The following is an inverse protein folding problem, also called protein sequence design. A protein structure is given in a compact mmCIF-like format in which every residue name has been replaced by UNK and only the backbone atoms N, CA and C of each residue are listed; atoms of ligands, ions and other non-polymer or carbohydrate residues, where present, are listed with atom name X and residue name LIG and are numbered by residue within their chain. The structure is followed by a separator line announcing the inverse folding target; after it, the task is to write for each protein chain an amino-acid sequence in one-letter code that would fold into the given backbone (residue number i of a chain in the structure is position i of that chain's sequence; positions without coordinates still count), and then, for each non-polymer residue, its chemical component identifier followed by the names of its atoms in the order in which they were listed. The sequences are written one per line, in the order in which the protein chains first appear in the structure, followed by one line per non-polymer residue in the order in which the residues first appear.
data_IF_130472566924
#
_entry.id   IF_130472566924
#
_cell.length_a   1.000
_cell.length_b   1.000
_cell.length_c   1.000
_cell.angle_alpha   90.00
_cell.angle_beta   90.00
_cell.angle_gamma   90.00
#
_symmetry.space_group_name_H-M   'P 1'
#
loop_
_entity.id
_entity.type
_entity.pdbx_description
1 polymer ?
#
# COMPACT_ATOMS: atom_id res chain seq x y z
N UNK A 1 33.54 -5.62 8.85
CA UNK A 1 32.73 -4.42 9.42
C UNK A 1 32.80 -3.30 8.86
N UNK A 2 33.59 -2.44 8.54
CA UNK A 2 33.65 -1.11 8.30
C UNK A 2 32.71 -1.15 6.58
N UNK A 3 33.29 -2.07 5.58
CA UNK A 3 32.26 -2.27 4.21
C UNK A 3 30.74 -2.72 4.33
N UNK A 4 30.33 -3.31 5.65
CA UNK A 4 29.00 -3.96 5.65
C UNK A 4 27.91 -2.30 6.48
N UNK A 5 29.09 -1.34 7.32
CA UNK A 5 28.69 -0.33 7.49
C UNK A 5 28.02 0.84 6.90
N UNK A 6 29.23 1.29 5.61
CA UNK A 6 29.54 2.02 4.57
C UNK A 6 28.04 1.38 3.44
N UNK A 7 27.86 0.08 3.61
CA UNK A 7 26.34 -0.24 2.56
C UNK A 7 25.37 0.28 3.51
N UNK A 8 25.42 0.16 4.68
CA UNK A 8 23.87 0.05 5.61
C UNK A 8 23.74 1.92 5.39
N UNK A 9 25.19 2.61 5.80
CA UNK A 9 24.97 3.98 5.43
C UNK A 9 24.24 4.31 4.19
N UNK A 10 25.02 3.76 3.16
CA UNK A 10 24.66 4.30 1.70
C UNK A 10 22.97 4.09 1.52
N UNK A 11 22.21 2.53 1.86
CA UNK A 11 21.17 2.13 1.76
C UNK A 11 20.42 2.99 2.56
N UNK A 12 20.61 3.71 3.82
CA UNK A 12 19.80 4.99 4.32
C UNK A 12 19.97 5.97 3.64
N UNK A 13 20.80 6.15 3.32
CA UNK A 13 20.93 7.83 2.72
C UNK A 13 20.01 7.72 1.08
N UNK A 14 20.52 6.46 0.62
CA UNK A 14 19.25 6.63 -0.75
C UNK A 14 17.61 6.39 -0.33
N UNK A 15 17.57 5.72 0.64
CA UNK A 15 16.16 5.84 1.58
C UNK A 15 15.97 7.02 2.12
N UNK A 16 16.49 7.62 2.73
CA UNK A 16 16.33 9.26 2.50
C UNK A 16 16.07 10.21 1.18
N UNK A 17 16.96 9.87 0.51
CA UNK A 17 16.31 10.97 -0.77
C UNK A 17 15.09 10.56 -1.08
N UNK A 18 14.55 9.87 -1.09
CA UNK A 18 13.46 9.24 -1.55
C UNK A 18 11.89 9.21 -0.29
N UNK A 19 12.37 10.65 0.36
CA UNK A 19 11.25 10.68 1.86
C UNK A 19 10.57 11.86 1.25
N UNK A 20 10.64 12.73 0.32
CA UNK A 20 9.48 13.41 -0.74
C UNK A 20 7.95 12.50 -0.92
N UNK A 21 7.95 11.24 -0.99
CA UNK A 21 7.45 10.33 -1.27
C UNK A 21 6.32 9.37 -0.03
N UNK A 22 5.85 9.73 0.48
CA UNK A 22 4.62 9.26 1.47
C UNK A 22 3.91 7.98 0.77
N UNK A 23 4.12 6.56 1.33
CA UNK A 23 3.57 5.63 1.01
C UNK A 23 1.79 5.46 2.12
N UNK A 24 0.84 5.03 1.38
CA UNK A 24 -0.42 4.95 2.62
C UNK A 24 0.36 3.52 3.23
N UNK A 25 -0.04 3.27 4.40
CA UNK A 25 0.18 2.03 5.81
C UNK A 25 -0.55 0.85 4.83
N UNK A 26 0.09 -0.70 4.44
CA UNK A 26 -0.81 -1.39 3.92
C UNK A 26 -1.24 -2.08 5.19
N UNK A 27 -2.53 -3.31 5.20
CA UNK A 27 -2.64 -3.90 5.70
C UNK A 27 -1.88 -5.06 5.27
N UNK A 28 -2.34 -6.10 6.63
CA UNK A 28 -1.54 -7.49 6.96
C UNK A 28 -1.82 -8.17 5.22
N UNK A 29 -2.76 -8.18 5.15
CA UNK A 29 -3.11 -8.84 3.94
C UNK A 29 -3.01 -8.45 2.46
N UNK A 30 -2.47 -6.70 2.53
CA UNK A 30 -2.17 -5.94 1.18
C UNK A 30 -0.94 -6.59 0.92
N UNK A 31 -0.50 -6.50 -0.84
CA UNK A 31 0.67 -7.00 -1.21
C UNK A 31 1.30 -8.56 -1.40
N UNK A 32 0.18 -9.05 -1.03
CA UNK A 32 0.67 -10.69 -0.55
C UNK A 32 0.95 -11.43 -1.92
N UNK A 33 1.40 -12.18 -2.03
CA UNK A 33 1.71 -13.13 -3.27
C UNK A 33 1.49 -14.57 -3.31
N UNK A 34 1.32 -15.68 -3.54
CA UNK A 34 1.50 -16.78 -3.38
C UNK A 34 1.98 -17.55 -5.04
N UNK A 35 3.48 -18.01 -5.11
CA UNK A 35 3.72 -18.65 -5.98
C UNK A 35 4.24 -20.03 -6.04
N UNK A 36 4.02 -21.16 -6.89
CA UNK A 36 4.52 -21.98 -7.15
C UNK A 36 6.29 -21.77 -8.33
N UNK A 37 7.35 -22.54 -7.40
CA UNK A 37 8.57 -22.56 -8.00
C UNK A 37 8.80 -23.76 -8.56
N UNK A 38 9.53 -23.69 -9.23
CA UNK A 38 10.48 -25.05 -9.91
C UNK A 38 11.88 -24.23 -10.27
N UNK A 39 12.88 -25.21 -10.34
CA UNK A 39 14.28 -24.91 -10.60
C UNK A 39 15.27 -26.37 -10.64
N UNK A 40 16.12 -25.90 -10.09
CA UNK A 40 17.53 -26.90 -10.41
C UNK A 40 18.85 -25.85 -9.49
N UNK A 41 19.37 -27.28 -9.01
CA UNK A 41 20.37 -26.92 -7.74
C UNK A 41 21.78 -27.22 -8.45
N UNK A 42 23.52 -27.07 -8.32
CA UNK A 42 23.91 -27.79 -8.31
C UNK A 42 25.37 -27.12 -7.13
N UNK A 43 25.78 -28.24 -6.37
CA UNK A 43 27.06 -27.53 -5.62
C UNK A 43 27.67 -26.44 -6.43
N UNK A 44 28.55 -25.88 -5.81
CA UNK A 44 28.90 -24.12 -5.95
C UNK A 44 30.95 -25.25 -6.63
N UNK A 45 31.35 -26.40 -5.69
CA UNK A 45 32.22 -27.09 -5.70
C UNK A 45 32.15 -27.85 -7.45
N UNK A 46 32.85 -27.66 -8.09
CA UNK A 46 32.81 -28.00 -9.79
C UNK A 46 33.76 -29.00 -9.89
N UNK A 47 33.85 -29.78 -9.01
CA UNK A 47 35.08 -30.85 -9.37
C UNK A 47 34.67 -32.00 -10.08
N UNK A 48 33.57 -32.26 -10.72
CA UNK A 48 32.91 -33.04 -11.96
C UNK A 48 31.62 -32.15 -12.42
N UNK A 49 31.55 -33.10 -13.19
CA UNK A 49 30.21 -32.53 -14.93
C UNK A 49 29.29 -33.00 -13.79
N UNK A 50 28.37 -31.69 -13.00
CA UNK A 50 27.18 -30.83 -12.66
C UNK A 50 25.86 -32.45 -12.35
N UNK A 51 26.22 -32.36 -11.27
CA UNK A 51 25.23 -33.42 -10.64
C UNK A 51 23.94 -32.24 -10.45
N UNK A 52 23.00 -32.10 -11.13
CA UNK A 52 21.63 -31.15 -11.32
C UNK A 52 20.61 -31.43 -10.03
N UNK A 53 20.39 -30.76 -9.44
CA UNK A 53 19.40 -31.74 -8.22
C UNK A 53 17.80 -30.29 -8.94
N UNK A 54 16.98 -31.18 -9.33
CA UNK A 54 15.64 -30.34 -9.33
C UNK A 54 14.90 -30.00 -8.31
N UNK A 55 14.19 -29.26 -8.21
CA UNK A 55 13.45 -28.73 -6.78
C UNK A 55 12.22 -27.91 -7.29
N UNK A 56 10.97 -28.64 -6.16
CA UNK A 56 9.50 -27.70 -6.37
C UNK A 56 9.91 -26.98 -4.94
N UNK A 57 8.58 -25.85 -5.09
CA UNK A 57 8.14 -25.68 -4.08
C UNK A 57 7.36 -24.11 -4.19
N UNK A 58 6.82 -23.76 -3.03
CA UNK A 58 6.02 -22.85 -2.79
C UNK A 58 6.73 -21.56 -2.16
N UNK A 59 6.59 -19.97 -2.97
CA UNK A 59 6.81 -18.86 -2.37
C UNK A 59 5.42 -18.07 -1.76
N UNK A 60 5.64 -17.56 -0.64
CA UNK A 60 5.17 -16.44 -0.12
C UNK A 60 5.36 -15.28 -0.06
N UNK A 61 5.20 -14.20 -0.64
CA UNK A 61 5.98 -13.17 -0.84
C UNK A 61 4.87 -11.99 0.07
N UNK A 62 5.28 -11.24 0.71
CA UNK A 62 4.31 -9.76 1.21
C UNK A 62 5.81 -8.54 1.54
N UNK A 63 5.31 -7.31 0.55
CA UNK A 63 5.88 -6.03 0.50
C UNK A 63 5.39 -5.46 1.27
N UNK A 64 6.15 -4.80 2.49
CA UNK A 64 6.21 -4.06 3.40
C UNK A 64 5.80 -2.68 3.04
N UNK A 65 6.64 -2.30 1.84
CA UNK A 65 7.05 -0.87 1.57
C UNK A 65 7.33 -1.31 -0.12
N UNK A 66 7.31 -0.33 -1.14
CA UNK A 66 7.46 -0.45 -2.64
C UNK A 66 9.17 -0.77 -2.55
N UNK A 67 9.74 -0.84 -1.45
CA UNK A 67 11.25 -0.81 -1.94
C UNK A 67 11.79 -2.43 -0.52
N UNK A 68 11.29 -2.48 0.42
CA UNK A 68 10.86 -3.71 1.09
C UNK A 68 10.01 -4.67 1.27
N UNK A 69 10.15 -6.06 1.05
CA UNK A 69 9.67 -6.98 1.20
C UNK A 69 9.92 -8.24 2.18
N UNK A 70 9.47 -9.49 2.32
CA UNK A 70 9.24 -10.25 2.94
C UNK A 70 8.87 -11.40 2.27
N UNK A 71 9.69 -12.96 1.94
CA UNK A 71 8.98 -13.61 1.64
C UNK A 71 9.25 -15.40 2.49
N UNK A 72 8.25 -15.77 2.33
CA UNK A 72 8.52 -17.35 2.86
C UNK A 72 8.46 -18.68 1.51
N UNK A 73 10.02 -18.99 1.40
CA UNK A 73 9.97 -19.80 0.35
C UNK A 73 10.15 -21.21 0.95
N UNK A 74 9.41 -22.89 0.62
CA UNK A 74 9.54 -23.96 0.82
C UNK A 74 9.80 -24.91 -0.19
N UNK A 75 11.05 -25.43 -0.44
CA UNK A 75 11.68 -25.70 -1.69
C UNK A 75 11.82 -27.33 -1.00
N UNK A 76 11.67 -28.47 -1.79
CA UNK A 76 11.81 -29.57 -1.95
C UNK A 76 12.92 -30.05 -3.11
N UNK A 77 13.40 -30.61 -2.71
CA UNK A 77 14.96 -31.39 -3.20
C UNK A 77 14.33 -32.67 -3.91
N UNK A 78 14.36 -32.95 -5.32
CA UNK A 78 13.49 -34.15 -5.54
C UNK A 78 14.88 -35.32 -5.38
N UNK A 79 14.30 -36.41 -5.80
CA UNK A 79 15.27 -37.49 -5.73
C UNK A 79 15.56 -37.97 -7.73
N UNK A 80 16.65 -37.48 -8.29
CA UNK A 80 16.46 -38.14 -9.41
C UNK A 80 16.68 -39.85 -9.31
N UNK A 81 17.20 -40.28 -8.71
CA UNK A 81 17.60 -41.58 -8.69
C UNK A 81 16.62 -42.22 -7.90
N UNK A 82 15.57 -42.88 -8.75
CA UNK A 82 14.29 -43.74 -8.56
C UNK A 82 14.50 -44.78 -7.78
N UNK A 83 16.06 -45.53 -7.89
CA UNK A 83 16.13 -46.70 -7.34
C UNK A 83 17.43 -47.07 -6.04
N UNK A 84 17.56 -45.73 -6.18
CA UNK A 84 17.78 -45.66 -4.51
C UNK A 84 17.85 -45.89 -3.03
N UNK A 85 18.21 -46.37 -2.35
CA UNK A 85 17.67 -46.92 -0.92
C UNK A 85 16.52 -46.06 -0.45
N UNK A 86 16.73 -44.66 -0.81
CA UNK A 86 15.67 -43.72 -0.08
C UNK A 86 14.23 -44.36 -0.55
N UNK A 87 13.51 -44.28 -0.05
CA UNK A 87 11.84 -45.24 -0.33
C UNK A 87 10.87 -43.53 -0.25
N UNK A 88 11.89 -41.99 -0.31
CA UNK A 88 11.18 -40.85 -0.92
C UNK A 88 11.96 -40.42 -1.52
N UNK A 89 10.22 -39.92 -2.79
CA UNK A 89 10.67 -38.80 -3.40
C UNK A 89 12.11 -37.72 -3.52
N UNK A 90 11.42 -37.35 -2.19
CA UNK A 90 11.98 -36.24 -1.79
C UNK A 90 13.11 -36.53 -0.99
N UNK A 91 14.32 -35.84 -1.53
CA UNK A 91 16.10 -35.60 -1.10
C UNK A 91 16.40 -34.98 0.41
N UNK A 92 15.35 -33.75 -0.06
CA UNK A 92 15.37 -32.76 1.39
C UNK A 92 14.70 -31.85 1.32
N UNK A 93 14.03 -31.09 2.35
CA UNK A 93 13.55 -29.41 2.59
C UNK A 93 13.39 -28.82 3.02
N UNK A 94 14.13 -27.52 2.43
CA UNK A 94 14.18 -26.26 2.59
C UNK A 94 13.15 -25.54 3.00
N UNK A 95 13.15 -25.09 4.17
CA UNK A 95 12.16 -23.66 4.22
C UNK A 95 12.56 -22.42 5.41
N UNK A 96 12.61 -21.36 4.16
CA UNK A 96 13.84 -20.15 4.41
C UNK A 96 12.73 -19.34 4.57
N UNK A 97 13.14 -17.77 5.42
CA UNK A 97 12.30 -16.36 5.71
C UNK A 97 13.91 -15.73 4.74
N UNK A 98 12.86 -15.01 3.78
CA UNK A 98 14.49 -13.89 2.96
C UNK A 98 13.10 -12.77 3.48
N UNK A 99 14.44 -11.48 3.56
CA UNK A 99 14.40 -10.16 3.20
C UNK A 99 14.31 -9.94 1.62
N UNK A 100 14.03 -9.42 0.98
CA UNK A 100 13.70 -8.55 -0.72
C UNK A 100 13.60 -7.33 -0.38
N UNK A 101 15.03 -6.66 -1.08
CA UNK A 101 14.83 -5.29 -1.93
C UNK A 101 15.15 -4.74 -2.92
N UNK A 102 13.78 -4.24 -3.35
CA UNK A 102 13.53 -4.29 -4.39
C UNK A 102 14.57 -2.80 -5.42
N UNK A 103 15.36 -2.97 -5.96
CA UNK A 103 16.50 -2.17 -6.51
C UNK A 103 15.79 -1.67 -7.29
N UNK A 104 15.00 -2.13 -8.35
CA UNK A 104 14.65 -1.22 -8.90
C UNK A 104 13.63 0.08 -8.69
N UNK A 105 13.05 0.11 -7.30
CA UNK A 105 12.38 1.18 -6.99
C UNK A 105 13.33 2.07 -5.91
N UNK A 106 14.48 1.22 -5.54
CA UNK A 106 15.34 1.80 -4.63
C UNK A 106 15.89 2.97 -5.66
N UNK A 107 16.37 2.18 -6.57
CA UNK A 107 17.05 3.55 -7.57
C UNK A 107 16.26 4.15 -8.52
N UNK A 108 15.21 3.75 -8.77
CA UNK A 108 14.36 4.86 -9.78
C UNK A 108 13.00 5.17 -9.07
N UNK A 109 13.00 5.29 -8.10
CA UNK A 109 12.28 5.13 -7.08
C UNK A 109 10.14 4.78 -7.83
N UNK A 110 9.22 4.50 -7.33
CA UNK A 110 8.35 3.98 -7.44
C UNK A 110 7.42 4.91 -8.04
N UNK A 111 6.89 4.25 -9.34
CA UNK A 111 6.24 5.03 -9.73
C UNK A 111 4.23 4.86 -9.49
N UNK A 112 4.04 4.70 -8.08
CA UNK A 112 2.39 3.94 -8.23
C UNK A 112 2.15 2.87 -8.80
N UNK A 113 2.87 2.47 -9.49
CA UNK A 113 2.20 0.78 -10.24
C UNK A 113 3.73 0.01 -10.29
N UNK A 114 3.89 -1.54 -10.62
CA UNK A 114 4.75 -2.07 -10.82
C UNK A 114 5.58 -1.99 -12.06
N UNK A 115 6.57 -1.85 -12.21
CA UNK A 115 6.85 -1.84 -13.56
C UNK A 115 7.12 -3.18 -14.45
N UNK A 116 7.03 -3.33 -15.41
CA UNK A 116 7.11 -4.70 -16.24
C UNK A 116 8.32 -5.14 -15.49
N UNK A 117 9.38 -5.37 -15.77
CA UNK A 117 10.59 -5.42 -15.24
C UNK A 117 10.86 -4.74 -14.06
N UNK A 118 11.36 -5.86 -13.18
CA UNK A 118 11.48 -5.54 -11.61
C UNK A 118 12.99 -5.74 -11.53
N UNK A 119 13.99 -6.04 -10.60
CA UNK A 119 15.30 -6.97 -9.66
C UNK A 119 14.58 -6.31 -8.35
N UNK A 120 15.03 -7.19 -7.47
CA UNK A 120 15.23 -7.38 -6.21
C UNK A 120 16.68 -7.96 -5.85
N UNK A 121 17.09 -7.99 -4.60
CA UNK A 121 18.25 -8.59 -3.96
C UNK A 121 17.22 -9.41 -2.76
N UNK A 122 17.35 -10.28 -2.83
CA UNK A 122 17.05 -11.23 -1.95
C UNK A 122 18.19 -11.70 -0.67
N UNK A 123 18.43 -12.11 0.54
CA UNK A 123 18.96 -12.32 1.55
C UNK A 123 18.16 -13.32 2.88
N UNK A 124 17.86 -14.08 3.17
CA UNK A 124 18.01 -14.63 4.26
C UNK A 124 18.43 -16.06 4.87
N UNK A 125 17.71 -16.23 6.26
CA UNK A 125 18.18 -18.17 6.58
C UNK A 125 16.61 -19.12 6.52
N UNK A 126 17.21 -19.85 6.15
CA UNK A 126 16.44 -21.44 6.66
C UNK A 126 16.73 -22.66 6.74
N UNK A 127 15.90 -23.57 7.09
CA UNK A 127 16.18 -24.76 7.38
C UNK A 127 15.85 -25.65 6.78
N UNK A 128 17.03 -26.72 6.37
CA UNK A 128 17.13 -27.67 5.61
C UNK A 128 16.90 -28.90 6.65
N UNK A 129 16.39 -29.92 6.25
CA UNK A 129 16.06 -31.17 6.53
C UNK A 129 16.50 -32.16 5.45
N UNK A 130 17.58 -33.00 5.53
CA UNK A 130 17.93 -33.71 4.60
C UNK A 130 17.41 -35.65 5.46
N UNK A 131 16.41 -35.91 4.33
CA UNK A 131 15.41 -37.03 4.64
C UNK A 131 16.49 -37.94 4.59
N UNK A 132 17.47 -38.51 3.78
CA UNK A 132 18.20 -39.34 3.56
C UNK A 132 19.39 -39.73 5.27
N UNK A 133 19.73 -38.58 5.70
CA UNK A 133 20.37 -38.65 6.61
C UNK A 133 19.75 -38.73 8.08
N UNK A 134 18.42 -37.66 7.65
CA UNK A 134 17.96 -37.86 8.99
C UNK A 134 18.38 -36.30 9.43
N UNK A 135 19.03 -35.03 8.61
CA UNK A 135 20.15 -34.30 9.52
C UNK A 135 19.48 -33.23 9.18
N UNK A 136 19.32 -32.18 10.64
CA UNK A 136 19.24 -30.67 10.08
C UNK A 136 19.85 -29.70 10.17
N UNK A 137 20.05 -29.00 8.62
CA UNK A 137 21.08 -27.72 9.19
C UNK A 137 20.24 -26.51 8.66
N UNK A 138 21.32 -25.28 9.35
CA UNK A 138 20.97 -23.98 9.01
C UNK A 138 20.89 -23.46 7.46
N UNK A 139 20.33 -23.03 6.51
CA UNK A 139 20.78 -22.92 5.86
C UNK A 139 20.66 -21.04 5.68
N UNK A 140 21.81 -20.45 4.58
CA UNK A 140 21.41 -19.39 4.69
C UNK A 140 21.25 -18.81 2.66
N UNK A 141 20.47 -17.82 2.17
CA UNK A 141 20.20 -17.94 1.00
C UNK A 141 20.76 -16.12 0.96
N UNK A 142 21.63 -16.16 -0.46
CA UNK A 142 21.32 -14.80 -1.19
C UNK A 142 21.50 -15.15 -3.00
N UNK A 143 20.44 -14.10 -3.53
CA UNK A 143 20.37 -14.02 -4.52
C UNK A 143 19.72 -12.85 -5.35
N UNK A 144 19.32 -12.96 -6.13
CA UNK A 144 18.19 -11.75 -7.06
C UNK A 144 16.99 -12.32 -7.56
N UNK A 145 15.90 -11.79 -7.20
CA UNK A 145 14.82 -12.08 -7.98
C UNK A 145 14.48 -10.53 -8.99
N UNK A 146 14.91 -11.89 -10.63
CA UNK A 146 14.04 -11.09 -11.62
C UNK A 146 12.87 -11.27 -12.16
N UNK A 147 12.16 -10.27 -11.93
CA UNK A 147 10.75 -10.09 -11.96
C UNK A 147 10.08 -9.68 -12.92
N UNK A 148 9.05 -10.58 -13.69
CA UNK A 148 8.28 -10.39 -15.07
C UNK A 148 6.98 -10.07 -14.95
N UNK A 149 6.53 -8.67 -14.36
CA UNK A 149 5.20 -8.34 -14.16
C UNK A 149 4.01 -8.58 -15.09
N UNK A 150 3.24 -9.49 -15.39
CA UNK A 150 2.31 -9.70 -16.44
C UNK A 150 1.15 -9.00 -16.71
N UNK A 151 0.16 -8.87 -17.52
CA UNK A 151 -0.97 -8.22 -17.24
C UNK A 151 -1.18 -6.37 -17.06
N UNK A 152 -2.33 -5.97 -17.37
CA UNK A 152 -2.38 -4.66 -17.52
C UNK A 152 -2.42 -4.20 -15.63
N UNK A 153 -3.30 -5.44 -14.93
CA UNK A 153 -2.94 -4.97 -13.63
C UNK A 153 -2.25 -5.79 -13.10
N UNK A 154 -1.13 -6.01 -13.52
CA UNK A 154 0.02 -7.07 -12.64
C UNK A 154 -0.34 -8.00 -11.99
N UNK A 155 -0.90 -8.93 -11.69
CA UNK A 155 -1.41 -9.62 -11.13
C UNK A 155 -0.77 -11.08 -11.25
N UNK A 156 0.29 -10.59 -12.21
CA UNK A 156 0.86 -12.24 -12.52
C UNK A 156 2.52 -11.84 -12.62
N UNK A 157 3.27 -12.45 -11.74
CA UNK A 157 5.05 -12.43 -12.36
C UNK A 157 5.31 -13.69 -12.29
N UNK A 158 6.19 -13.84 -13.43
CA UNK A 158 7.29 -14.58 -13.47
C UNK A 158 8.39 -14.04 -12.68
N UNK A 159 9.10 -14.96 -11.91
CA UNK A 159 10.70 -14.49 -11.44
C UNK A 159 11.53 -15.45 -11.38
N UNK A 160 12.79 -14.83 -12.49
CA UNK A 160 13.79 -15.58 -11.66
C UNK A 160 14.97 -15.68 -11.36
N UNK A 161 15.14 -16.74 -10.26
CA UNK A 161 16.13 -16.47 -9.45
C UNK A 161 17.04 -17.19 -9.00
N UNK A 162 18.69 -16.27 -10.06
CA UNK A 162 19.60 -17.14 -9.33
C UNK A 162 20.07 -16.85 -8.05
N UNK A 163 20.47 -17.96 -7.29
CA UNK A 163 20.77 -17.64 -5.60
C UNK A 163 21.67 -18.62 -5.36
N UNK A 164 22.38 -18.52 -4.36
CA UNK A 164 23.95 -19.33 -3.37
C UNK A 164 22.84 -19.71 -2.03
N UNK A 165 22.56 -21.18 -2.09
CA UNK A 165 22.45 -21.44 -0.77
C UNK A 165 23.55 -21.80 0.29
N UNK A 166 23.92 -21.53 1.37
CA UNK A 166 24.73 -21.75 2.34
C UNK A 166 24.40 -22.73 3.19
N UNK A 167 25.13 -23.86 3.34
CA UNK A 167 24.71 -24.57 4.49
C UNK A 167 25.96 -24.21 5.60
N UNK A 168 25.05 -23.58 6.51
CA UNK A 168 25.42 -23.25 7.80
C UNK A 168 25.80 -24.88 9.02
N UNK A 169 26.51 -25.35 8.86
CA UNK A 169 26.43 -26.50 9.66
C UNK A 169 27.18 -26.73 11.16
N UNK A 170 27.06 -25.64 11.43
CA UNK A 170 27.50 -24.87 13.18
C UNK A 170 27.37 -23.63 13.28
N UNK A 171 26.27 -23.71 14.39
CA UNK A 171 25.57 -22.14 14.93
C UNK A 171 27.21 -21.68 15.93
N UNK A 172 28.38 -22.34 16.42
CA UNK A 172 29.20 -22.24 17.09
C UNK A 172 30.30 -21.60 15.97
N UNK A 173 30.07 -21.78 14.84
CA UNK A 173 31.37 -21.46 13.95
C UNK A 173 30.49 -21.56 12.36
N UNK A 174 29.88 -19.93 12.24
CA UNK A 174 29.36 -19.68 11.16
C UNK A 174 30.63 -19.30 9.73
N UNK A 175 30.73 -20.70 9.28
CA UNK A 175 31.96 -20.61 8.10
C UNK A 175 31.05 -20.60 6.54
N UNK A 176 31.25 -19.39 6.03
CA UNK A 176 30.36 -19.88 4.09
C UNK A 176 31.85 -20.42 3.32
N UNK A 177 31.52 -21.79 3.49
CA UNK A 177 32.47 -22.99 3.04
C UNK A 177 31.71 -23.28 1.63
N UNK A 178 32.50 -23.02 0.34
CA UNK A 178 32.37 -23.46 -0.63
C UNK A 178 31.64 -24.96 -1.10
N UNK A 179 32.32 -25.61 0.02
CA UNK A 179 32.31 -27.45 0.18
C UNK A 179 30.61 -27.53 0.66
N UNK A 180 30.10 -26.54 1.15
CA UNK A 180 28.73 -26.76 1.47
C UNK A 180 27.73 -25.85 0.77
N UNK A 181 28.27 -25.07 -0.04
CA UNK A 181 27.26 -24.37 -0.98
C UNK A 181 26.34 -24.40 -2.35
N UNK A 182 25.38 -23.98 -2.62
CA UNK A 182 24.74 -24.44 -3.55
C UNK A 182 24.50 -23.67 -4.36
N UNK A 183 24.97 -23.41 -5.82
CA UNK A 183 24.19 -22.48 -6.87
C UNK A 183 22.85 -22.91 -7.21
N UNK A 184 21.66 -22.33 -7.41
CA UNK A 184 20.09 -22.27 -7.82
C UNK A 184 19.90 -21.57 -8.72
N UNK A 185 18.91 -21.97 -9.87
CA UNK A 185 18.07 -21.14 -10.71
C UNK A 185 16.95 -21.52 -10.37
N UNK A 186 15.92 -20.71 -10.20
CA UNK A 186 14.83 -21.49 -9.67
C UNK A 186 13.67 -20.27 -10.70
N UNK A 187 12.67 -20.53 -11.25
CA UNK A 187 11.40 -19.63 -11.68
C UNK A 187 10.29 -20.31 -10.98
N UNK A 188 9.85 -19.17 -10.49
CA UNK A 188 8.63 -19.11 -10.26
C UNK A 188 7.36 -18.29 -10.54
N UNK A 189 6.21 -18.55 -10.22
CA UNK A 189 5.34 -18.08 -11.05
C UNK A 189 4.20 -17.58 -9.71
N UNK A 190 4.11 -16.00 -9.82
CA UNK A 190 3.05 -15.71 -8.34
C UNK A 190 2.66 -14.79 -9.36
N UNK A 191 1.09 -15.20 -8.21
CA UNK A 191 -0.04 -14.24 -7.98
C UNK A 191 -0.11 -13.21 -6.88
N UNK A 192 -0.45 -12.34 -7.51
CA UNK A 192 -0.63 -11.73 -6.22
C UNK A 192 -2.07 -11.41 -6.17
N UNK A 193 -2.59 -11.03 -4.97
CA UNK A 193 -3.83 -11.63 -4.51
C UNK A 193 -4.52 -10.32 -4.61
N UNK A 194 -6.00 -10.19 -4.85
CA UNK A 194 -6.69 -9.66 -5.13
C UNK A 194 -6.54 -7.99 -4.07
N UNK A 195 -6.70 -8.01 -2.61
CA UNK A 195 -6.63 -7.14 -1.75
C UNK A 195 -5.93 -6.29 -2.10
N UNK A 196 -4.82 -6.62 -2.83
CA UNK A 196 -3.33 -5.50 -3.73
C UNK A 196 -4.07 -5.18 -4.99
N UNK A 197 -5.37 -5.61 -5.26
CA UNK A 197 -6.06 -5.03 -6.57
C UNK A 197 -5.12 -5.57 -7.76
N UNK A 198 -4.55 -7.62 -7.42
CA UNK A 198 -4.11 -8.03 -8.34
C UNK A 198 -2.26 -6.98 -8.58
N UNK A 199 -1.90 -6.36 -7.67
CA UNK A 199 -0.67 -5.55 -8.28
C UNK A 199 0.16 -5.37 -6.98
N UNK A 200 1.08 -4.99 -6.94
CA UNK A 200 2.02 -4.42 -6.10
C UNK A 200 1.59 -2.46 -5.44
N UNK A 201 0.52 -2.45 -5.88
CA UNK A 201 0.07 -1.09 -5.50
C UNK A 201 0.27 -0.77 -4.23
N UNK A 202 1.30 0.61 -3.79
CA UNK A 202 1.26 1.54 -2.54
C UNK A 202 0.32 2.34 -3.25
N UNK A 203 -0.30 3.18 -2.65
CA UNK A 203 -0.79 4.35 -2.87
C UNK A 203 0.84 5.65 -2.36
N UNK A 204 0.64 6.63 -3.60
CA UNK A 204 1.93 7.38 -3.25
C UNK A 204 1.42 8.82 -2.88
N UNK A 205 1.89 9.56 -2.06
CA UNK A 205 1.35 11.25 -1.66
C UNK A 205 2.60 11.54 -1.78
N UNK A 206 2.76 13.03 -2.93
CA UNK A 206 3.74 13.80 -2.99
C UNK A 206 3.98 14.57 -1.94
N UNK A 207 4.29 14.58 -0.43
CA UNK A 207 4.67 15.27 0.39
C UNK A 207 4.77 16.59 0.43
N UNK A 208 6.03 17.07 -0.14
CA UNK A 208 6.19 18.05 -1.38
C UNK A 208 5.41 18.95 -1.63
N UNK A 209 4.37 18.65 -2.64
CA UNK A 209 3.14 19.17 -2.70
C UNK A 209 2.35 19.66 -2.22
N UNK A 210 1.83 18.55 -1.19
CA UNK A 210 0.67 18.84 0.22
C UNK A 210 1.55 20.18 0.75
N UNK A 211 2.84 20.00 1.65
CA UNK A 211 3.26 20.79 2.38
C UNK A 211 3.38 22.21 1.23
N UNK A 212 3.69 22.41 0.56
CA UNK A 212 3.72 23.87 -0.85
C UNK A 212 2.48 24.20 -0.79
N UNK A 213 1.02 23.24 -0.89
CA UNK A 213 -0.11 23.70 -1.25
C UNK A 213 -0.57 24.48 0.46
N UNK A 214 -0.14 23.78 1.62
CA UNK A 214 -0.34 23.93 2.58
C UNK A 214 -0.01 25.45 3.12
N UNK A 215 1.48 25.63 2.75
CA UNK A 215 1.91 26.74 3.26
C UNK A 215 1.09 28.12 2.32
N UNK A 216 0.69 27.47 1.17
CA UNK A 216 -0.01 28.77 0.06
C UNK A 216 -1.28 28.65 0.69
N UNK A 217 -1.94 28.06 1.19
CA UNK A 217 -3.35 28.14 1.72
C UNK A 217 -3.25 28.96 3.29
N UNK A 218 -2.33 28.15 3.80
CA UNK A 218 -1.87 29.50 5.13
C UNK A 218 -1.34 30.81 4.81
N UNK A 219 -0.84 31.67 3.81
CA UNK A 219 -0.51 32.16 3.17
C UNK A 219 -1.52 33.11 2.96
N UNK A 220 -2.42 32.69 2.51
CA UNK A 220 -3.59 32.98 2.06
C UNK A 220 -4.72 33.03 3.28
N UNK A 221 -4.38 32.32 3.81
CA UNK A 221 -5.49 32.83 5.32
C UNK A 221 -5.18 34.05 6.39
N UNK A 222 -3.61 34.24 6.52
CA UNK A 222 -3.11 34.98 7.05
C UNK A 222 -3.10 36.01 6.21
N UNK A 223 -3.36 36.40 4.56
CA UNK A 223 -3.82 37.35 3.90
C UNK A 223 -4.99 38.07 4.18
N UNK A 224 -5.95 37.20 4.54
CA UNK A 224 -7.87 36.81 4.77
C UNK A 224 -7.69 37.85 5.77
N UNK A 225 -7.29 37.51 7.11
CA UNK A 225 -7.17 38.14 8.22
C UNK A 225 -6.56 39.18 8.86
N UNK A 226 -5.39 39.59 7.62
CA UNK A 226 -4.55 40.67 7.93
C UNK A 226 -5.81 41.88 7.10
N UNK A 227 -6.63 41.47 6.27
CA UNK A 227 -7.28 42.19 5.48
C UNK A 227 -8.21 43.40 6.33
N UNK A 228 -7.65 44.33 6.56
CA UNK A 228 -8.39 45.54 7.03
C UNK A 228 -9.41 45.72 6.46
N UNK A 229 -10.80 45.52 7.29
CA UNK A 229 -11.94 46.17 6.52
C UNK A 229 -11.83 47.42 5.78
N UNK A 230 -12.18 47.65 4.29
CA UNK A 230 -12.29 48.67 3.98
C UNK A 230 -13.43 49.43 4.24
N UNK A 231 -13.17 50.20 5.26
CA UNK A 231 -14.13 50.70 5.80
C UNK A 231 -14.35 52.14 4.60
N UNK A 232 -15.32 51.93 3.81
CA UNK A 232 -15.73 53.05 3.11
C UNK A 232 -16.71 53.80 4.25
N UNK A 233 -16.49 54.90 4.37
CA UNK A 233 -17.50 55.51 5.19
C UNK A 233 -18.40 55.88 3.92
N UNK A 234 -19.50 55.55 3.79
CA UNK A 234 -20.29 55.94 2.89
C UNK A 234 -22.31 55.83 3.95
N UNK A 235 -22.27 56.56 4.50
CA UNK A 235 -23.63 57.15 5.52
C UNK A 235 -24.70 55.71 4.16
N UNK A 236 -25.21 54.61 4.35
CA UNK A 236 -26.59 53.96 4.22
C UNK A 236 -26.62 52.94 5.46
N UNK A 237 -27.50 53.42 6.28
CA UNK A 237 -28.34 52.82 7.44
C UNK A 237 -28.63 51.23 6.50
N UNK A 238 -28.43 50.15 6.49
CA UNK A 238 -28.73 49.37 6.05
C UNK A 238 -27.79 48.27 6.76
N UNK A 239 -27.86 47.44 7.80
CA UNK A 239 -26.73 46.78 8.34
C UNK A 239 -27.17 45.16 7.15
N UNK A 240 -25.88 44.96 6.29
CA UNK A 240 -26.13 44.24 5.50
C UNK A 240 -25.47 43.31 6.08
N UNK A 241 -25.32 42.18 6.98
CA UNK A 241 -24.45 41.30 7.54
C UNK A 241 -24.38 40.09 6.71
N UNK A 242 -22.84 40.57 5.83
CA UNK A 242 -22.70 39.67 4.82
C UNK A 242 -21.54 38.31 5.57
N UNK A 243 -22.35 36.97 5.69
CA UNK A 243 -21.84 35.96 6.49
C UNK A 243 -20.43 35.55 5.72
N UNK A 244 -19.24 35.25 6.16
CA UNK A 244 -17.71 35.31 5.74
C UNK A 244 -18.08 33.99 5.16
N UNK A 245 -19.43 32.97 5.36
CA UNK A 245 -19.54 31.60 5.38
C UNK A 245 -20.40 31.30 3.79
N UNK A 246 -19.96 30.89 2.96
CA UNK A 246 -20.90 30.80 1.52
C UNK A 246 -21.04 29.14 1.55
N UNK A 247 -20.73 28.19 2.42
CA UNK A 247 -20.89 26.89 2.85
C UNK A 247 -20.97 26.49 4.22
N UNK A 248 -21.86 25.34 4.78
CA UNK A 248 -22.27 25.08 5.98
C UNK A 248 -21.89 23.09 5.73
N UNK A 249 -20.89 22.66 6.69
CA UNK A 249 -20.88 21.28 6.07
C UNK A 249 -21.06 21.29 7.36
N UNK A 250 -22.15 19.54 7.61
CA UNK A 250 -23.35 18.76 8.45
C UNK A 250 -23.09 17.49 8.59
N UNK A 251 -22.36 16.94 9.43
CA UNK A 251 -21.72 16.19 9.67
C UNK A 251 -22.94 15.04 9.86
N UNK A 252 -22.80 13.58 9.50
CA UNK A 252 -23.70 12.59 9.77
C UNK A 252 -22.64 11.37 10.63
N UNK A 253 -23.69 10.52 11.27
CA UNK A 253 -23.19 9.30 11.68
C UNK A 253 -23.12 7.93 10.61
N UNK A 254 -22.13 7.34 11.30
CA UNK A 254 -22.26 6.15 9.89
C UNK A 254 -23.71 5.69 9.86
N UNK A 255 -24.03 5.26 8.18
CA UNK A 255 -25.59 4.79 8.25
C UNK A 255 -26.71 5.34 8.69
N UNK A 256 -26.58 7.09 8.98
CA UNK A 256 -27.63 7.68 9.58
C UNK A 256 -27.78 9.19 8.70
N UNK A 257 -28.79 9.26 8.64
CA UNK A 257 -29.66 10.71 8.04
C UNK A 257 -29.90 11.40 9.81
N UNK A 258 -29.73 11.34 10.83
CA UNK A 258 -30.57 11.97 11.83
C UNK A 258 -29.48 12.78 11.83
N UNK A 259 -30.05 13.99 12.09
CA UNK A 259 -29.53 15.42 12.60
C UNK A 259 -29.12 15.24 14.17
N UNK A 260 -27.79 15.18 14.68
CA UNK A 260 -27.04 15.35 15.78
C UNK A 260 -27.59 16.79 16.39
N UNK A 261 -27.20 17.14 17.48
CA UNK A 261 -27.53 18.40 18.29
C UNK A 261 -25.93 19.25 17.47
N UNK A 262 -24.97 18.67 17.62
CA UNK A 262 -24.15 19.79 16.80
C UNK A 262 -24.68 20.25 15.67
N UNK A 263 -24.72 19.26 14.49
CA UNK A 263 -25.03 19.38 13.50
C UNK A 263 -26.29 20.50 13.11
N UNK A 264 -27.76 20.63 14.55
CA UNK A 264 -28.25 21.18 14.27
C UNK A 264 -27.81 22.84 14.84
N UNK A 265 -26.85 22.76 15.66
CA UNK A 265 -26.12 24.23 15.90
C UNK A 265 -25.38 24.79 14.79
N UNK A 266 -24.54 24.01 13.72
CA UNK A 266 -24.30 24.39 12.66
C UNK A 266 -25.44 25.10 11.42
N UNK A 267 -26.41 23.99 11.35
CA UNK A 267 -27.70 24.83 10.38
C UNK A 267 -28.35 26.17 11.43
N UNK A 268 -28.45 26.06 12.75
CA UNK A 268 -28.86 27.16 12.97
C UNK A 268 -28.10 28.71 13.13
N UNK A 269 -26.90 28.56 12.72
CA UNK A 269 -25.93 29.55 12.08
C UNK A 269 -26.51 30.30 10.85
N UNK A 270 -27.14 29.33 9.77
CA UNK A 270 -27.89 30.19 8.85
C UNK A 270 -28.91 31.25 8.97
N UNK A 271 -28.73 32.08 8.22
CA UNK A 271 -29.55 33.54 8.69
C UNK A 271 -31.06 32.62 7.88
N UNK A 272 -32.61 33.44 8.82
CA UNK A 272 -33.81 32.46 8.12
C UNK A 272 -33.95 33.42 6.66
N UNK A 273 -33.73 34.31 6.67
CA UNK A 273 -33.70 35.09 4.85
C UNK A 273 -32.48 34.62 3.93
N UNK A 274 -31.93 33.59 4.33
CA UNK A 274 -30.97 32.74 3.31
C UNK A 274 -31.91 32.14 2.25
N UNK A 275 -31.10 31.97 1.13
CA UNK A 275 -31.73 30.76 0.02
C UNK A 275 -30.43 30.05 0.05
N UNK A 276 -30.41 29.17 0.16
CA UNK A 276 -29.46 27.68 0.01
C UNK A 276 -29.94 26.68 -0.71
N UNK A 277 -28.69 26.28 -1.37
CA UNK A 277 -28.67 24.51 -2.37
C UNK A 277 -28.26 23.55 -0.89
N UNK A 278 -28.87 22.40 -1.30
CA UNK A 278 -27.90 21.60 -0.18
C UNK A 278 -27.72 19.88 -1.13
N UNK A 279 -26.65 19.67 -0.97
CA UNK A 279 -26.22 18.61 -1.24
C UNK A 279 -25.80 17.72 -0.57
N UNK A 280 -26.60 16.48 -0.44
CA UNK A 280 -26.16 15.24 0.70
C UNK A 280 -24.82 14.33 -0.13
N UNK A 281 -23.74 13.81 0.72
CA UNK A 281 -23.04 12.80 0.32
C UNK A 281 -22.97 11.46 1.35
N UNK A 282 -21.97 10.68 0.73
CA UNK A 282 -21.93 9.19 1.74
C UNK A 282 -20.83 8.73 1.43
N UNK A 283 -20.46 8.13 2.53
CA UNK A 283 -19.14 7.16 2.28
C UNK A 283 -19.15 6.01 1.50
N UNK A 284 -17.89 5.81 0.97
CA UNK A 284 -17.73 4.55 -0.45
C UNK A 284 -17.87 3.37 0.38
N UNK A 285 -18.23 3.05 1.62
CA UNK A 285 -18.65 1.67 2.10
C UNK A 285 -20.46 1.21 1.87
N UNK A 286 -20.18 0.25 1.52
CA UNK A 286 -21.43 -0.45 0.90
C UNK A 286 -21.92 -0.13 -0.51
N UNK A 287 -22.86 -0.80 -0.74
CA UNK A 287 -23.31 -0.93 -2.27
C UNK A 287 -23.48 0.56 -3.02
N UNK A 288 -23.85 0.98 -4.21
CA UNK A 288 -23.77 1.80 -4.87
C UNK A 288 -25.21 2.93 -4.66
N UNK A 289 -26.22 1.77 -4.72
CA UNK A 289 -27.58 2.42 -4.67
C UNK A 289 -27.77 2.74 -3.09
N UNK A 290 -27.52 1.71 -2.20
CA UNK A 290 -27.80 1.94 -1.10
C UNK A 290 -27.07 3.68 -0.30
N UNK A 291 -25.32 3.95 -1.03
CA UNK A 291 -25.47 5.27 -0.83
C UNK A 291 -25.29 6.75 -1.42
N UNK A 292 -26.51 6.13 -2.98
CA UNK A 292 -27.57 7.21 -3.26
C UNK A 292 -28.20 7.36 -2.15
N UNK A 293 -29.07 6.50 -1.91
CA UNK A 293 -30.40 6.39 -1.62
C UNK A 293 -30.23 7.20 0.06
N UNK A 294 -28.86 6.82 0.24
CA UNK A 294 -27.88 7.55 2.42
C UNK A 294 -28.03 9.38 1.86
N UNK A 295 -27.27 9.69 0.82
CA UNK A 295 -27.32 10.59 0.52
C UNK A 295 -28.08 11.51 0.24
N UNK A 296 -29.39 11.49 -0.70
CA UNK A 296 -30.90 11.87 -0.68
C UNK A 296 -31.02 11.99 0.58
N UNK A 297 -31.60 10.86 1.94
CA UNK A 297 -31.80 11.33 2.65
C UNK A 297 -31.12 12.16 3.68
N UNK A 298 -30.18 12.17 3.77
CA UNK A 298 -29.52 13.50 4.13
C UNK A 298 -29.60 14.95 3.92
N UNK A 299 -29.56 14.85 2.47
CA UNK A 299 -30.20 16.30 1.77
C UNK A 299 -31.32 16.78 2.12
N UNK A 300 -32.33 15.77 2.19
CA UNK A 300 -33.64 16.11 1.98
C UNK A 300 -33.84 16.78 3.84
N UNK A 301 -33.44 15.49 4.49
CA UNK A 301 -33.61 16.13 6.21
C UNK A 301 -33.06 17.50 6.42
N UNK A 302 -31.70 17.56 5.90
CA UNK A 302 -31.27 19.13 6.35
C UNK A 302 -32.15 20.08 5.86
N UNK A 303 -32.65 19.86 4.24
CA UNK A 303 -33.64 20.68 3.36
C UNK A 303 -35.06 21.11 4.20
N UNK A 304 -35.41 20.03 4.61
CA UNK A 304 -36.92 20.05 5.78
C UNK A 304 -36.68 21.28 7.00
N UNK A 305 -35.37 20.51 7.55
CA UNK A 305 -35.25 21.32 9.05
C UNK A 305 -34.83 23.12 8.87
N UNK A 306 -34.15 23.11 7.41
CA UNK A 306 -34.13 24.53 7.28
C UNK A 306 -35.31 24.88 6.92
N UNK A 307 -36.10 24.49 6.26
CA UNK A 307 -37.31 25.05 5.70
C UNK A 307 -38.15 25.28 6.49
N UNK A 308 -38.10 24.72 7.94
CA UNK A 308 -39.33 24.56 8.98
C UNK A 308 -38.70 25.93 10.18
N UNK A 309 -37.75 25.98 10.10
CA UNK A 309 -36.52 27.15 9.72
C UNK A 309 -37.02 28.69 9.42
N UNK A 310 -37.79 28.70 8.52
CA UNK A 310 -38.25 29.79 7.66
C UNK A 310 -36.22 30.09 6.96
N UNK A 311 -35.99 28.92 6.52
CA UNK A 311 -34.82 29.31 5.43
C UNK A 311 -35.36 28.76 4.41
N UNK A 312 -35.21 29.50 3.15
CA UNK A 312 -35.69 29.11 1.56
C UNK A 312 -34.30 27.59 0.75
N UNK A 313 -34.70 26.71 1.00
CA UNK A 313 -34.03 25.78 -0.07
C UNK A 313 -34.51 26.10 -1.30
N UNK A 314 -33.57 26.48 -2.10
CA UNK A 314 -33.66 26.67 -3.74
C UNK A 314 -33.53 24.88 -4.33
N UNK A 315 -32.74 24.00 -4.17
CA UNK A 315 -32.32 23.11 -4.28
C UNK A 315 -32.40 21.95 -3.56
N UNK A 316 -32.40 20.82 -3.36
CA UNK A 316 -31.71 19.19 -2.48
C UNK A 316 -31.09 18.74 -3.61
N UNK A 317 -30.10 18.11 -3.32
CA UNK A 317 -29.52 16.31 -4.13
C UNK A 317 -28.81 15.43 -3.34
N UNK A 318 -29.02 14.60 -3.35
CA UNK A 318 -27.87 13.19 -2.98
C UNK A 318 -27.12 13.38 -4.15
N UNK A 319 -25.63 13.14 -3.81
CA UNK A 319 -24.43 12.92 -4.94
C UNK A 319 -23.67 11.23 -4.78
N UNK A 320 -24.61 10.55 -3.93
CA UNK A 320 -24.00 9.33 -3.48
C UNK A 320 -22.51 9.59 -2.76
N UNK A 321 -21.93 8.74 -3.59
CA UNK A 321 -20.12 8.81 -3.05
C UNK A 321 -19.68 9.90 -4.24
N UNK A 322 -18.80 10.71 -2.99
CA UNK A 322 -18.21 11.96 -3.78
C UNK A 322 -16.26 11.82 -3.52
N UNK A 323 -15.85 11.54 -4.98
CA UNK A 323 -14.19 11.25 -4.72
C UNK A 323 -13.99 12.53 -4.32
N UNK A 324 -13.03 12.91 -2.97
CA UNK A 324 -11.88 13.90 -2.75
C UNK A 324 -12.45 14.54 -1.48
N UNK A 325 -13.54 14.08 -0.89
CA UNK A 325 -13.90 14.68 0.32
C UNK A 325 -13.35 14.01 1.30
N UNK A 326 -12.63 14.14 2.23
CA UNK A 326 -12.04 13.54 3.63
C UNK A 326 -12.92 12.60 4.24
N UNK A 327 -13.80 13.15 4.61
CA UNK A 327 -15.25 12.76 5.03
C UNK A 327 -16.60 12.83 4.03
N UNK A 328 -16.92 11.34 3.53
CA UNK A 328 -18.49 11.56 2.70
C UNK A 328 -19.43 10.94 3.12
N UNK A 329 -19.52 11.66 4.91
CA UNK A 329 -20.62 11.42 5.49
C UNK A 329 -21.42 13.16 5.76
N UNK A 330 -21.68 13.89 4.81
CA UNK A 330 -21.87 14.84 4.66
C UNK A 330 -22.79 15.49 4.27
N UNK A 331 -23.89 16.53 4.53
CA UNK A 331 -24.70 17.60 3.71
C UNK A 331 -23.78 19.06 3.70
N UNK A 332 -23.35 19.39 2.55
CA UNK A 332 -23.24 20.72 1.94
C UNK A 332 -24.31 21.62 1.95
N UNK A 333 -24.65 22.82 2.85
CA UNK A 333 -25.11 23.54 2.49
C UNK A 333 -24.79 24.73 2.18
N UNK A 334 -25.16 25.40 0.63
CA UNK A 334 -24.39 26.74 -0.28
C UNK A 334 -24.93 27.62 0.01
N UNK A 335 -24.76 28.81 -0.26
CA UNK A 335 -25.65 29.73 0.13
C UNK A 335 -26.06 30.54 -1.78
N UNK A 336 -27.09 30.75 -2.20
CA UNK A 336 -27.41 30.97 -3.33
C UNK A 336 -27.27 32.56 -3.51
N UNK A 337 -26.25 33.31 -4.43
CA UNK A 337 -25.77 34.71 -4.22
C UNK A 337 -27.02 35.25 -4.81
#
# INVERSE_FOLDING_TARGET
MKKIFLMLALICAVVSANAQIATENSNAFDNVGVGVTAGVSTPLDFNSVFPLNTNVGLKITKDITPVIGLQIEGLAVLNDNHFSDLKTVVKATNIGLNGALNLSNLFWGYKGTPRVFEVSTITGLGWLHAWNTSENSLTAKTGLDLAFNIGKNKAHSLVLTPAVYWNLHKIDAIHFDKRGAQLALNLTYVYHFKNSNGTHHFKTYDVGAMTSKIAYLDAQLEECHNRKPNVVEKYVEKTITVPCNTEWFVQFAQKSAELTSEAKDVLNGIGENAVVNVIGTSSPEGDAEFNQRLSERRAAVVADYLTKRGVKVNSWSGKGVQIGLATNRLAIVTLVQ
#
